data_IF_717315362466
#
_entry.id   IF_717315362466
#
_cell.length_a   1.000
_cell.length_b   1.000
_cell.length_c   1.000
_cell.angle_alpha   90.00
_cell.angle_beta   90.00
_cell.angle_gamma   90.00
#
_symmetry.space_group_name_H-M   'P 1'
#
loop_
_entity.id
_entity.type
_entity.pdbx_description
1 polymer ?
#
# COMPACT_ATOMS: atom_id res chain seq x y z
N UNK A 1 -29.06 31.16 -29.68
CA UNK A 1 -28.53 30.33 -28.41
C UNK A 1 -28.59 28.95 -28.62
N UNK A 2 -27.60 28.11 -29.53
CA UNK A 2 -27.54 26.88 -29.91
C UNK A 2 -26.79 25.81 -29.23
N UNK A 3 -27.57 25.18 -28.69
CA UNK A 3 -26.74 23.79 -27.16
C UNK A 3 -26.64 22.56 -27.94
N UNK A 4 -25.66 22.90 -28.29
CA UNK A 4 -24.63 21.58 -28.80
C UNK A 4 -25.13 20.29 -27.96
N UNK A 5 -25.30 19.47 -28.32
CA UNK A 5 -25.37 17.71 -27.53
C UNK A 5 -24.50 17.30 -27.47
N UNK A 6 -24.14 16.95 -26.49
CA UNK A 6 -23.40 16.13 -25.82
C UNK A 6 -23.31 15.10 -26.11
N UNK A 7 -22.49 14.63 -27.14
CA UNK A 7 -22.58 13.96 -28.02
C UNK A 7 -21.85 12.27 -26.84
N UNK A 8 -22.95 11.54 -27.08
CA UNK A 8 -22.89 9.93 -25.94
C UNK A 8 -21.86 9.30 -26.21
N UNK A 9 -20.62 9.45 -25.01
CA UNK A 9 -19.77 8.68 -25.11
C UNK A 9 -20.05 6.83 -25.39
N UNK A 10 -19.70 6.59 -27.13
CA UNK A 10 -19.96 5.60 -27.43
C UNK A 10 -19.43 4.41 -26.72
N UNK A 11 -19.05 3.65 -25.68
CA UNK A 11 -18.73 2.56 -25.21
C UNK A 11 -18.56 1.58 -26.49
N UNK A 12 -16.94 1.42 -26.85
CA UNK A 12 -16.60 0.78 -27.60
C UNK A 12 -17.08 -1.10 -27.24
N UNK A 13 -18.52 -1.22 -28.34
CA UNK A 13 -19.07 -2.44 -28.18
C UNK A 13 -18.23 -3.47 -28.82
N UNK A 14 -17.36 -4.43 -28.42
CA UNK A 14 -16.96 -5.36 -28.33
C UNK A 14 -17.95 -6.15 -28.49
N UNK A 15 -18.50 -7.19 -29.86
CA UNK A 15 -19.42 -8.10 -30.36
C UNK A 15 -19.34 -9.25 -29.47
N UNK A 16 -20.16 -9.23 -28.54
CA UNK A 16 -20.64 -10.30 -27.68
C UNK A 16 -20.95 -9.99 -26.63
N UNK A 17 -21.92 -9.76 -26.04
CA UNK A 17 -22.71 -9.73 -24.87
C UNK A 17 -22.01 -10.07 -23.15
N UNK A 18 -20.97 -9.20 -22.99
CA UNK A 18 -20.76 -8.45 -21.77
C UNK A 18 -20.35 -7.18 -21.89
N UNK A 19 -21.29 -5.86 -21.40
CA UNK A 19 -20.37 -4.76 -20.79
C UNK A 19 -19.53 -4.57 -20.04
N UNK A 20 -17.95 -4.76 -20.32
CA UNK A 20 -17.10 -5.33 -19.46
C UNK A 20 -16.55 -3.94 -19.51
N UNK A 21 -17.51 -3.42 -17.92
CA UNK A 21 -16.98 -2.66 -17.32
C UNK A 21 -15.63 -2.01 -17.51
N UNK A 22 -15.15 -0.53 -17.57
CA UNK A 22 -13.88 0.15 -17.31
C UNK A 22 -13.24 -0.37 -15.63
N UNK A 23 -12.15 -0.91 -15.70
CA UNK A 23 -11.42 -1.05 -14.05
C UNK A 23 -10.48 -0.23 -14.43
N UNK A 24 -9.59 -0.09 -12.76
CA UNK A 24 -8.55 1.00 -12.59
C UNK A 24 -7.55 -0.02 -13.39
N UNK A 25 -7.32 -0.90 -13.02
CA UNK A 25 -6.41 -2.27 -13.32
C UNK A 25 -6.28 -2.60 -14.82
N UNK A 26 -7.80 -2.40 -15.57
CA UNK A 26 -7.95 -1.96 -16.91
C UNK A 26 -7.08 -0.96 -17.49
N UNK A 27 -7.46 0.70 -17.25
CA UNK A 27 -7.18 1.75 -17.37
C UNK A 27 -4.99 1.52 -17.11
N UNK A 28 -4.85 1.07 -16.39
CA UNK A 28 -3.54 0.78 -16.15
C UNK A 28 -2.48 -0.02 -16.60
N UNK A 29 -3.03 -0.75 -17.59
CA UNK A 29 -3.02 -1.55 -18.58
C UNK A 29 -3.32 -1.52 -19.97
N UNK A 30 -4.13 -0.51 -20.14
CA UNK A 30 -4.30 0.36 -21.60
C UNK A 30 -3.52 0.76 -22.28
N UNK A 31 -2.72 0.65 -23.19
CA UNK A 31 -2.20 0.79 -24.40
C UNK A 31 -2.40 1.88 -25.49
N UNK A 32 -2.16 2.55 -25.68
CA UNK A 32 -2.66 3.59 -27.11
C UNK A 32 -2.22 3.35 -28.02
N UNK A 33 -2.86 3.23 -29.81
CA UNK A 33 -1.61 2.51 -30.19
C UNK A 33 -1.08 4.42 -30.79
N UNK A 34 -0.08 4.03 -31.01
CA UNK A 34 1.09 5.22 -31.72
C UNK A 34 0.29 5.99 -32.73
N UNK A 35 0.33 7.76 -32.43
CA UNK A 35 -0.02 8.17 -33.94
C UNK A 35 0.18 8.01 -35.29
N UNK A 36 -0.37 8.35 -35.92
CA UNK A 36 0.23 7.76 -37.75
C UNK A 36 1.50 8.92 -38.07
N UNK A 37 2.21 8.59 -39.09
CA UNK A 37 3.07 9.96 -39.42
C UNK A 37 2.61 10.90 -40.01
N UNK A 38 1.54 10.83 -40.51
CA UNK A 38 0.73 11.92 -41.12
C UNK A 38 -0.03 13.05 -39.92
N UNK A 39 0.07 12.22 -38.71
CA UNK A 39 -0.73 13.09 -37.48
C UNK A 39 0.34 13.67 -36.44
N UNK A 40 -0.49 15.14 -35.77
CA UNK A 40 0.29 14.62 -34.69
C UNK A 40 -0.23 14.32 -33.15
N UNK A 41 0.23 13.39 -32.49
CA UNK A 41 -0.35 12.86 -31.65
C UNK A 41 -0.58 13.19 -30.22
N UNK A 42 -1.15 13.31 -29.32
CA UNK A 42 -1.25 13.53 -27.89
C UNK A 42 0.22 13.22 -27.67
N UNK A 43 0.93 13.78 -26.77
CA UNK A 43 2.00 13.93 -25.65
C UNK A 43 2.09 12.41 -24.60
N UNK A 44 2.72 11.71 -24.95
CA UNK A 44 2.58 9.85 -24.33
C UNK A 44 3.04 10.53 -22.76
N UNK A 45 3.33 11.16 -22.49
CA UNK A 45 4.24 11.61 -21.30
C UNK A 45 2.82 12.06 -20.24
N UNK A 46 2.10 13.12 -21.29
CA UNK A 46 0.72 13.59 -20.16
C UNK A 46 -0.53 12.74 -20.31
N UNK A 47 -0.61 12.06 -21.29
CA UNK A 47 -1.24 10.68 -21.56
C UNK A 47 -1.15 9.89 -20.50
N UNK A 48 -0.01 9.26 -20.36
CA UNK A 48 0.50 8.01 -18.90
C UNK A 48 -0.40 9.04 -17.31
N UNK A 49 0.65 9.94 -17.54
CA UNK A 49 0.11 10.88 -16.68
C UNK A 49 -1.10 10.93 -16.16
N UNK A 50 -2.23 11.33 -17.04
CA UNK A 50 -3.94 11.45 -17.14
C UNK A 50 -4.38 10.00 -16.62
N UNK A 51 -4.08 9.03 -17.60
CA UNK A 51 -4.13 7.51 -17.14
C UNK A 51 -4.08 7.03 -15.75
N UNK A 52 -2.90 7.51 -15.41
CA UNK A 52 -2.42 6.84 -13.86
C UNK A 52 -3.77 7.54 -12.85
N UNK A 53 -4.10 9.21 -13.11
CA UNK A 53 -4.91 9.65 -12.26
C UNK A 53 -6.67 9.71 -12.31
N UNK A 54 -6.34 8.99 -13.66
CA UNK A 54 -8.05 7.80 -13.56
C UNK A 54 -8.20 6.94 -13.20
N UNK A 55 -7.02 6.54 -12.83
CA UNK A 55 -7.45 4.70 -12.62
C UNK A 55 -7.11 4.81 -11.23
N UNK A 56 -6.68 5.59 -10.45
CA UNK A 56 -6.92 6.28 -8.76
C UNK A 56 -7.75 6.66 -8.68
N UNK A 57 -9.01 7.41 -9.48
CA UNK A 57 -9.90 7.91 -9.13
C UNK A 57 -10.99 6.53 -9.53
N UNK A 58 -11.14 5.96 -10.30
CA UNK A 58 -12.02 4.69 -10.49
C UNK A 58 -11.44 3.63 -9.36
N UNK A 59 -10.47 3.13 -8.46
CA UNK A 59 -9.83 3.14 -7.58
C UNK A 59 -11.23 3.35 -5.98
N UNK A 60 -10.95 5.07 -6.24
CA UNK A 60 -11.73 5.33 -4.78
C UNK A 60 -13.29 5.92 -4.93
N UNK A 61 -13.68 5.69 -6.55
CA UNK A 61 -15.01 5.73 -6.57
C UNK A 61 -15.52 4.13 -6.27
N UNK A 62 -14.43 2.97 -6.00
CA UNK A 62 -15.01 1.45 -6.91
C UNK A 62 -15.66 1.29 -5.31
N UNK A 63 -14.60 1.82 -4.43
CA UNK A 63 -14.79 1.71 -2.74
C UNK A 63 -15.82 2.77 -2.09
N UNK A 64 -15.78 3.53 -2.50
CA UNK A 64 -16.91 4.53 -2.42
C UNK A 64 -18.69 4.12 -2.54
N UNK A 65 -18.73 2.90 -3.68
CA UNK A 65 -19.29 2.48 -3.84
C UNK A 65 -19.58 1.34 -3.59
N UNK A 66 -18.57 0.34 -2.97
CA UNK A 66 -18.94 -0.96 -2.22
C UNK A 66 -19.28 -0.32 -0.58
N UNK A 67 -18.82 1.20 -0.40
CA UNK A 67 -19.14 1.33 1.28
C UNK A 67 -20.77 1.66 1.03
N UNK A 68 -21.36 2.56 0.24
CA UNK A 68 -22.91 2.84 -0.02
C UNK A 68 -23.40 1.76 0.07
N UNK A 69 -23.04 0.77 -0.74
CA UNK A 69 -23.57 -0.97 -1.01
C UNK A 69 -23.93 -1.35 0.39
N UNK A 70 -22.92 -1.58 1.16
CA UNK A 70 -22.96 -2.39 2.42
C UNK A 70 -23.89 -1.09 3.29
N UNK A 71 -23.80 -0.16 3.53
CA UNK A 71 -24.70 0.91 3.84
C UNK A 71 -25.79 0.97 3.47
N UNK A 72 -26.48 0.67 2.77
CA UNK A 72 -27.39 0.50 2.12
C UNK A 72 -28.31 -1.18 2.76
N UNK A 73 -27.27 -1.81 1.99
CA UNK A 73 -27.56 -3.41 2.86
C UNK A 73 -28.30 -3.30 4.67
N UNK A 74 -27.03 -2.58 5.23
CA UNK A 74 -27.82 -2.35 6.83
C UNK A 74 -28.58 -1.63 7.06
N UNK A 75 -29.19 -0.60 6.25
CA UNK A 75 -30.15 0.37 6.63
C UNK A 75 -31.44 -0.70 5.83
N UNK A 76 -31.30 -1.43 5.19
CA UNK A 76 -32.26 -2.42 4.49
C UNK A 76 -32.86 -3.49 5.54
N UNK A 77 -31.92 -3.78 6.28
CA UNK A 77 -32.18 -4.87 6.89
C UNK A 77 -32.55 -4.40 8.50
N UNK A 78 -32.42 -2.97 9.04
CA UNK A 78 -32.61 -2.54 9.74
C UNK A 78 -34.14 -1.86 10.05
N UNK A 79 -34.21 -1.64 8.51
CA UNK A 79 -35.72 -1.59 7.50
C UNK A 79 -36.53 -2.69 8.77
N UNK A 80 -36.39 -3.61 7.29
CA UNK A 80 -36.99 -5.23 8.12
C UNK A 80 -37.00 -5.84 9.19
N UNK A 81 -36.11 -5.35 10.17
CA UNK A 81 -36.11 -5.45 11.52
C UNK A 81 -36.79 -4.55 12.22
N UNK A 82 -37.14 -3.51 12.12
CA UNK A 82 -38.74 -2.90 11.90
C UNK A 82 -40.33 -2.87 11.69
N UNK A 83 -40.35 -3.23 10.16
CA UNK A 83 -41.25 -3.55 9.40
C UNK A 83 -41.69 -5.28 10.33
N UNK A 84 -40.84 -6.19 10.54
CA UNK A 84 -41.34 -7.48 11.44
C UNK A 84 -41.04 -7.21 12.51
N UNK A 85 -41.82 -5.94 13.01
CA UNK A 85 -41.90 -5.93 14.50
C UNK A 85 -41.18 -5.97 15.70
N UNK A 86 -39.74 -6.27 15.29
CA UNK A 86 -38.92 -6.08 16.36
C UNK A 86 -38.22 -4.79 16.52
N UNK A 87 -38.85 -4.47 17.26
CA UNK A 87 -38.27 -2.95 18.11
C UNK A 87 -37.74 -3.64 19.43
N UNK A 88 -36.50 -3.34 19.75
CA UNK A 88 -35.81 -3.41 20.99
C UNK A 88 -36.39 -2.63 22.20
N UNK A 89 -37.62 -3.41 22.27
CA UNK A 89 -37.73 -2.09 23.33
C UNK A 89 -37.02 -2.01 24.93
N UNK A 90 -36.27 -1.60 25.38
CA UNK A 90 -35.60 -1.27 26.53
C UNK A 90 -36.26 -1.58 27.90
N UNK A 91 -36.83 -2.93 27.64
CA UNK A 91 -37.28 -3.90 28.85
C UNK A 91 -37.31 -5.80 28.52
N UNK A 92 -36.46 -5.66 27.45
CA UNK A 92 -36.49 -7.39 27.12
C UNK A 92 -35.05 -7.66 27.88
N UNK A 93 -34.94 -7.31 29.25
CA UNK A 93 -34.14 -8.36 30.02
C UNK A 93 -35.28 -9.27 31.05
N UNK A 94 -35.59 -10.13 30.27
CA UNK A 94 -36.12 -11.38 30.72
C UNK A 94 -36.37 -12.50 29.50
N UNK A 95 -35.69 -13.61 29.45
CA UNK A 95 -36.35 -14.44 28.33
C UNK A 95 -36.22 -14.77 27.18
N UNK A 96 -35.45 -14.57 26.40
CA UNK A 96 -35.34 -15.78 25.42
C UNK A 96 -33.55 -15.62 24.90
N UNK A 97 -32.62 -16.34 25.31
CA UNK A 97 -31.51 -16.13 24.75
C UNK A 97 -31.07 -17.67 24.23
N UNK A 98 -30.06 -17.83 23.08
CA UNK A 98 -29.42 -18.48 22.61
C UNK A 98 -29.05 -18.22 21.50
N UNK A 99 -30.01 -18.68 20.69
CA UNK A 99 -29.69 -19.37 18.77
C UNK A 99 -29.31 -17.94 17.82
N UNK A 100 -30.02 -16.58 18.02
CA UNK A 100 -29.98 -15.40 17.20
C UNK A 100 -28.88 -14.95 17.54
N UNK A 101 -28.69 -14.62 18.78
CA UNK A 101 -27.07 -14.29 19.58
C UNK A 101 -25.79 -15.18 19.19
N UNK A 102 -25.94 -16.09 19.39
CA UNK A 102 -25.12 -17.08 18.78
C UNK A 102 -24.78 -17.10 17.48
N UNK A 103 -25.87 -16.86 16.22
CA UNK A 103 -25.75 -17.35 14.82
C UNK A 103 -25.01 -15.77 14.58
N UNK A 104 -25.13 -14.48 15.55
CA UNK A 104 -24.70 -13.12 15.17
C UNK A 104 -23.02 -13.11 15.38
N UNK A 105 -22.50 -13.70 16.27
CA UNK A 105 -21.16 -13.79 17.06
C UNK A 105 -20.57 -14.52 16.23
N UNK A 106 -21.48 -15.89 15.63
CA UNK A 106 -20.43 -17.00 14.65
C UNK A 106 -20.45 -16.34 13.63
N UNK A 107 -21.36 -15.15 12.96
CA UNK A 107 -21.54 -14.51 11.65
C UNK A 107 -20.15 -13.38 12.23
N UNK A 108 -19.72 -12.13 12.68
CA UNK A 108 -19.25 -11.51 13.10
C UNK A 108 -17.20 -12.00 13.68
N UNK A 109 -17.46 -13.52 14.26
CA UNK A 109 -16.00 -14.13 14.63
C UNK A 109 -15.64 -14.75 13.00
N UNK A 110 -16.47 -15.24 12.23
CA UNK A 110 -16.31 -15.63 10.30
C UNK A 110 -15.80 -14.51 10.01
N UNK A 111 -15.88 -13.23 10.19
CA UNK A 111 -15.91 -11.77 9.47
C UNK A 111 -14.36 -11.70 10.32
N UNK A 112 -14.18 -11.64 11.68
CA UNK A 112 -13.23 -11.40 12.08
C UNK A 112 -11.76 -12.07 11.32
N UNK A 113 -11.87 -13.32 11.22
CA UNK A 113 -11.26 -14.39 10.87
C UNK A 113 -11.25 -14.02 9.61
N UNK A 114 -11.80 -13.72 8.40
CA UNK A 114 -11.85 -13.30 7.37
C UNK A 114 -10.46 -12.20 7.15
N UNK A 115 -11.13 -11.14 7.69
CA UNK A 115 -10.36 -10.22 7.81
C UNK A 115 -8.54 -10.14 8.91
N UNK A 116 -8.50 -11.07 9.85
CA UNK A 116 -7.00 -11.68 9.62
C UNK A 116 -6.77 -12.41 8.84
N UNK A 117 -7.01 -13.44 8.36
CA UNK A 117 -6.42 -14.03 7.11
C UNK A 117 -5.88 -12.85 5.93
N UNK A 118 -7.25 -11.38 5.44
CA UNK A 118 -6.52 -10.78 4.55
C UNK A 118 -5.36 -10.03 4.73
N UNK A 119 -5.16 -9.55 6.06
CA UNK A 119 -4.69 -9.05 6.70
C UNK A 119 -2.95 -9.62 6.86
N UNK A 120 -3.02 -10.70 7.37
CA UNK A 120 -1.53 -11.81 7.02
C UNK A 120 -1.37 -11.61 5.56
N UNK A 121 -2.22 -11.49 4.38
CA UNK A 121 -1.63 -11.77 3.13
C UNK A 121 -1.15 -10.48 2.52
N UNK A 122 -1.85 -9.32 3.09
CA UNK A 122 -1.69 -8.14 3.04
C UNK A 122 -0.22 -7.66 3.52
N UNK A 123 -0.12 -8.28 4.76
CA UNK A 123 1.20 -8.07 5.47
C UNK A 123 2.50 -9.31 4.48
N UNK A 124 2.22 -10.29 4.48
CA UNK A 124 3.17 -11.16 3.58
C UNK A 124 3.26 -10.20 2.61
N UNK A 125 2.64 -9.73 1.66
CA UNK A 125 2.57 -8.90 0.19
C UNK A 125 3.76 -7.94 0.61
N UNK A 126 3.77 -7.01 1.64
CA UNK A 126 3.98 -5.82 1.91
C UNK A 126 5.70 -6.10 2.54
N UNK A 127 5.59 -7.01 3.35
CA UNK A 127 7.18 -7.71 3.42
C UNK A 127 8.18 -8.18 1.94
N UNK A 128 7.32 -8.86 1.33
CA UNK A 128 8.22 -9.35 -0.20
C UNK A 128 8.06 -7.39 -1.07
N UNK A 129 7.55 -7.14 -0.95
CA UNK A 129 7.60 -5.91 -1.63
C UNK A 129 8.83 -4.90 -0.85
N UNK A 130 8.85 -4.60 0.28
CA UNK A 130 9.57 -4.32 0.65
C UNK A 130 11.71 -4.98 0.63
N UNK A 131 11.22 -6.42 0.75
CA UNK A 131 12.71 -7.00 0.60
C UNK A 131 12.95 -6.75 -0.91
N UNK A 132 12.43 -7.11 -1.96
CA UNK A 132 12.46 -6.57 -3.21
C UNK A 132 13.38 -5.42 -3.78
N UNK A 133 12.41 -4.04 -2.72
CA UNK A 133 12.80 -3.13 -3.23
C UNK A 133 14.60 -2.51 -2.09
N UNK A 134 14.31 -3.10 -0.93
CA UNK A 134 15.73 -3.04 -0.37
C UNK A 134 16.90 -3.39 -1.20
N UNK A 135 16.75 -5.25 -1.94
CA UNK A 135 17.28 -5.62 -2.63
C UNK A 135 18.24 -4.53 -3.65
N UNK A 136 16.96 -3.94 -4.11
CA UNK A 136 17.21 -2.96 -5.51
C UNK A 136 18.34 -2.38 -5.59
N UNK A 137 17.84 -1.81 -3.99
CA UNK A 137 18.17 -0.12 -3.86
C UNK A 137 20.01 -0.33 -3.12
N UNK A 138 19.95 -1.68 -2.55
CA UNK A 138 21.64 -1.97 -1.95
C UNK A 138 22.56 -2.65 -3.13
N UNK A 139 21.61 -2.96 -4.82
CA UNK A 139 22.68 -3.30 -5.41
C UNK A 139 22.83 -2.11 -6.18
N UNK A 140 21.21 -1.03 -6.23
CA UNK A 140 22.69 -0.01 -6.79
C UNK A 140 23.23 1.08 -6.04
N UNK A 141 23.06 1.18 -4.67
CA UNK A 141 24.70 1.49 -3.83
C UNK A 141 25.62 1.04 -4.17
N UNK A 142 25.71 -0.79 -4.15
CA UNK A 142 26.75 -1.20 -4.12
C UNK A 142 27.51 -0.92 -5.79
N UNK A 143 26.82 -0.36 -7.04
CA UNK A 143 27.52 -0.07 -7.83
C UNK A 143 28.16 1.20 -7.64
N UNK A 144 27.27 2.50 -7.14
CA UNK A 144 27.79 3.57 -7.34
C UNK A 144 29.23 3.68 -6.18
N UNK A 145 29.07 2.95 -5.27
CA UNK A 145 30.25 2.61 -4.39
C UNK A 145 31.28 2.03 -4.78
N UNK A 146 30.99 1.17 -5.71
CA UNK A 146 32.18 0.21 -6.85
C UNK A 146 32.75 1.43 -7.54
N UNK A 147 31.89 2.20 -8.15
CA UNK A 147 32.71 3.01 -9.53
C UNK A 147 32.85 4.31 -8.50
N UNK A 148 32.78 4.61 -7.28
CA UNK A 148 33.35 5.40 -6.84
C UNK A 148 35.31 4.88 -6.19
N UNK A 149 34.73 3.81 -5.87
CA UNK A 149 36.15 2.88 -5.24
C UNK A 149 37.03 3.04 -6.26
N UNK A 150 36.58 2.83 -7.64
CA UNK A 150 37.39 3.03 -8.77
C UNK A 150 37.78 4.12 -9.64
N UNK A 151 37.19 4.77 -9.34
CA UNK A 151 37.67 6.42 -9.44
C UNK A 151 38.93 6.62 -8.40
N UNK A 152 39.04 6.30 -7.51
CA UNK A 152 39.68 7.12 -6.50
C UNK A 152 41.03 5.84 -6.88
N UNK A 153 41.11 4.69 -7.49
CA UNK A 153 42.00 3.88 -7.79
C UNK A 153 42.82 4.63 -8.85
N UNK A 154 41.94 5.39 -10.00
CA UNK A 154 42.77 5.93 -10.76
C UNK A 154 43.39 7.06 -10.57
N UNK A 155 42.54 8.03 -9.56
CA UNK A 155 43.03 8.87 -9.09
C UNK A 155 44.22 9.01 -8.70
N UNK A 156 44.68 7.83 -7.24
CA UNK A 156 45.68 7.36 -7.19
C UNK A 156 46.12 7.13 -7.79
N UNK A 157 46.08 6.60 -9.28
CA UNK A 157 47.18 6.46 -10.56
C UNK A 157 48.08 7.30 -10.71
N UNK A 158 47.18 7.90 -11.38
CA UNK A 158 47.58 9.10 -11.88
C UNK A 158 48.73 10.02 -11.24
N UNK A 159 48.44 10.34 -9.90
CA UNK A 159 48.94 11.12 -8.84
C UNK A 159 50.44 10.27 -8.30
N UNK A 160 50.36 9.02 -8.63
CA UNK A 160 51.62 8.07 -7.83
C UNK A 160 52.42 7.92 -8.95
N UNK A 161 51.97 8.24 -10.27
CA UNK A 161 53.08 7.98 -11.31
C UNK A 161 53.82 6.87 -11.39
N UNK A 162 55.31 6.92 -11.24
CA UNK A 162 56.02 5.55 -11.15
C UNK A 162 56.42 4.67 -9.69
N UNK A 163 55.85 5.37 -8.53
CA UNK A 163 55.82 4.62 -7.18
C UNK A 163 54.42 4.34 -7.06
N UNK A 164 53.75 4.14 -8.09
CA UNK A 164 52.23 3.25 -7.92
C UNK A 164 52.51 2.11 -7.15
N UNK A 165 51.59 1.81 -6.28
CA UNK A 165 51.41 0.40 -5.20
C UNK A 165 50.09 0.28 -5.15
N UNK A 166 49.81 -1.15 -5.91
CA UNK A 166 48.49 -1.62 -6.32
C UNK A 166 47.76 -1.85 -4.95
N UNK A 167 48.68 -2.36 -3.83
CA UNK A 167 48.02 -2.77 -2.54
C UNK A 167 47.81 -1.47 -1.82
N UNK A 168 48.34 -0.36 -1.76
CA UNK A 168 47.39 0.51 -1.15
C UNK A 168 46.35 1.35 -1.74
N UNK A 169 46.17 0.87 -2.89
CA UNK A 169 45.19 0.95 -3.89
C UNK A 169 44.39 0.36 -3.62
N UNK A 170 44.40 -0.67 -3.43
CA UNK A 170 43.27 -1.71 -3.70
C UNK A 170 42.32 -1.31 -2.12
N UNK A 171 43.31 -1.43 -1.11
CA UNK A 171 43.04 -1.05 0.68
C UNK A 171 42.28 0.44 0.58
N UNK A 172 42.38 1.09 -0.29
CA UNK A 172 42.36 2.30 -0.71
C UNK A 172 40.60 2.63 -0.87
N UNK A 173 40.27 1.56 -1.92
CA UNK A 173 38.85 1.08 -2.81
C UNK A 173 38.55 0.86 -1.95
N UNK A 174 38.56 -0.31 -1.14
CA UNK A 174 38.16 -1.11 -0.18
C UNK A 174 37.44 -0.32 1.19
N UNK A 175 38.11 0.20 1.55
CA UNK A 175 37.74 1.54 2.37
C UNK A 175 36.68 2.34 2.16
N UNK A 176 37.06 3.23 0.91
CA UNK A 176 36.03 4.13 0.23
C UNK A 176 34.56 2.98 -0.12
N UNK A 177 34.06 2.13 -0.19
CA UNK A 177 33.48 1.12 -0.59
C UNK A 177 32.81 0.76 0.74
N UNK A 178 33.39 0.43 1.27
CA UNK A 178 32.62 0.29 2.67
C UNK A 178 32.11 1.52 3.79
N UNK A 179 32.83 2.50 3.68
CA UNK A 179 32.20 4.15 4.15
C UNK A 179 30.91 4.22 3.16
N UNK A 180 30.87 4.52 1.81
CA UNK A 180 29.96 4.38 1.00
C UNK A 180 28.68 3.30 1.53
N UNK A 181 28.75 1.95 1.57
CA UNK A 181 27.82 1.06 1.76
C UNK A 181 27.02 1.14 3.22
N UNK A 182 28.32 1.57 4.38
CA UNK A 182 27.58 1.73 5.70
C UNK A 182 26.51 3.00 5.53
N UNK A 183 27.04 4.11 4.76
CA UNK A 183 26.20 5.38 4.64
C UNK A 183 25.20 5.05 3.91
N UNK A 184 25.01 4.25 2.98
CA UNK A 184 23.72 3.53 1.82
C UNK A 184 22.92 3.31 3.00
N UNK A 185 23.68 1.95 4.03
CA UNK A 185 22.30 1.58 4.90
C UNK A 185 21.93 1.84 5.88
N UNK A 186 22.84 3.04 6.14
CA UNK A 186 22.31 4.28 7.05
C UNK A 186 20.86 5.15 6.87
N UNK A 187 21.09 5.67 5.66
CA UNK A 187 20.08 6.09 4.92
C UNK A 187 18.71 5.02 4.81
N UNK A 188 19.11 3.82 4.39
CA UNK A 188 18.08 2.93 4.23
C UNK A 188 17.44 2.72 5.39
N UNK A 189 18.11 2.52 6.28
CA UNK A 189 17.39 2.51 8.04
C UNK A 189 16.74 3.62 8.68
N UNK A 190 16.98 4.52 8.30
CA UNK A 190 16.44 6.15 8.88
C UNK A 190 14.96 6.13 7.63
N UNK A 191 14.93 5.86 6.44
CA UNK A 191 13.64 5.73 5.54
C UNK A 191 12.87 4.89 5.83
N UNK A 192 12.88 3.51 6.44
CA UNK A 192 12.42 2.56 7.43
C UNK A 192 11.80 2.72 8.39
N UNK A 193 12.58 3.43 9.04
CA UNK A 193 12.46 3.82 10.27
C UNK A 193 11.01 4.76 10.14
N UNK A 194 11.32 5.81 9.33
CA UNK A 194 10.09 7.28 8.70
C UNK A 194 8.99 6.80 8.19
N UNK A 195 9.18 5.97 7.47
CA UNK A 195 7.92 5.11 7.04
C UNK A 195 7.41 4.16 7.70
N UNK A 196 8.02 3.65 9.05
CA UNK A 196 6.77 3.02 10.13
C UNK A 196 6.60 3.64 10.64
N UNK A 197 7.12 5.43 11.14
CA UNK A 197 6.23 5.93 12.17
C UNK A 197 4.97 6.80 11.11
N UNK A 198 5.20 6.77 10.14
CA UNK A 198 3.91 7.49 9.18
C UNK A 198 3.16 6.15 9.10
N UNK A 199 3.30 4.55 8.74
CA UNK A 199 2.13 3.84 8.79
C UNK A 199 1.90 3.72 10.53
N UNK A 200 2.21 3.63 11.16
CA UNK A 200 1.78 3.77 12.54
C UNK A 200 0.85 4.99 12.93
N UNK A 201 1.01 6.60 12.32
CA UNK A 201 0.00 7.51 12.18
C UNK A 201 -0.95 7.02 11.23
N UNK A 202 -1.09 6.37 10.34
CA UNK A 202 -2.40 6.25 9.86
C UNK A 202 -3.07 5.36 10.10
N UNK A 203 -2.60 4.32 11.03
CA UNK A 203 -3.31 3.36 11.51
C UNK A 203 -3.96 3.99 12.64
N UNK A 204 -3.59 4.69 13.63
CA UNK A 204 -3.80 5.73 14.49
C UNK A 204 -4.91 6.29 14.02
N UNK A 205 -4.71 7.20 13.20
CA UNK A 205 -5.98 7.53 12.15
C UNK A 205 -6.98 7.34 11.92
N UNK A 206 -6.81 5.78 11.33
CA UNK A 206 -8.02 5.07 11.03
C UNK A 206 -8.91 4.23 12.46
N UNK A 207 -7.95 3.92 13.53
CA UNK A 207 -8.43 3.11 14.74
C UNK A 207 -9.30 4.98 15.51
N UNK A 208 -9.24 6.13 14.82
CA UNK A 208 -9.80 6.95 15.85
C UNK A 208 -10.80 7.58 15.24
N UNK A 209 -11.03 7.13 13.81
CA UNK A 209 -11.82 7.10 12.34
C UNK A 209 -13.12 6.70 12.62
N UNK A 210 -12.84 5.08 13.46
CA UNK A 210 -13.48 4.36 13.24
C UNK A 210 -13.94 3.83 14.63
N UNK A 211 -14.49 4.30 15.51
CA UNK A 211 -15.19 4.10 16.88
C UNK A 211 -16.38 3.15 17.04
N UNK A 212 -15.79 2.32 17.52
CA UNK A 212 -16.47 1.17 17.75
C UNK A 212 -15.60 -0.07 17.36
N UNK A 213 -14.89 -0.74 16.95
CA UNK A 213 -14.55 -1.85 16.49
C UNK A 213 -13.40 -2.09 17.76
N UNK A 214 -13.16 -3.76 18.11
CA UNK A 214 -12.29 -3.91 19.43
C UNK A 214 -10.89 -4.29 18.70
N UNK A 215 -10.02 -2.94 18.11
CA UNK A 215 -8.84 -3.67 17.33
C UNK A 215 -8.45 -4.04 18.65
N UNK A 216 -7.84 -5.49 18.55
CA UNK A 216 -7.14 -6.23 19.63
C UNK A 216 -5.85 -5.81 19.20
N UNK A 217 -5.37 -5.00 19.42
CA UNK A 217 -4.22 -4.47 19.97
C UNK A 217 -3.10 -6.00 20.27
N UNK A 218 -2.69 -6.33 19.69
CA UNK A 218 -1.61 -7.27 20.31
C UNK A 218 -0.15 -6.71 21.09
N UNK A 219 -0.88 -5.87 21.65
CA UNK A 219 0.34 -5.27 22.71
C UNK A 219 0.78 -6.24 23.36
N UNK A 220 2.11 -7.12 23.20
CA UNK A 220 2.91 -7.49 24.41
C UNK A 220 3.33 -6.85 25.35
N UNK A 221 2.28 -6.77 26.11
CA UNK A 221 3.58 -5.65 27.67
C UNK A 221 4.08 -6.18 27.78
N UNK A 222 5.38 -5.53 27.78
CA UNK A 222 6.25 -5.54 28.12
C UNK A 222 6.36 -5.86 29.92
N UNK A 223 6.97 -6.96 30.03
CA UNK A 223 6.58 -7.58 32.04
C UNK A 223 7.40 -6.85 32.92
N UNK A 224 6.90 -5.73 33.61
CA UNK A 224 8.51 -5.18 34.05
C UNK A 224 8.65 -6.23 35.27
N UNK A 225 9.94 -6.23 35.34
CA UNK A 225 10.99 -7.22 36.16
C UNK A 225 10.63 -6.28 37.63
N UNK A 226 10.23 -7.02 38.49
CA UNK A 226 10.45 -6.46 39.49
C UNK A 226 11.81 -6.21 40.13
N UNK A 227 12.22 -4.80 40.52
CA UNK A 227 13.59 -4.12 41.25
C UNK A 227 13.23 -4.73 42.80
N UNK A 228 14.14 -5.48 42.95
CA UNK A 228 14.03 -5.98 44.65
C UNK A 228 14.99 -4.36 44.83
N UNK A 229 13.80 -4.61 46.07
CA UNK A 229 14.79 -3.42 47.10
C UNK A 229 15.80 -3.98 48.08
N UNK A 230 16.64 -3.46 48.03
CA UNK A 230 17.65 -4.16 49.24
C UNK A 230 17.89 -2.76 50.06
N UNK A 231 18.12 -3.60 51.35
CA UNK A 231 18.00 -2.56 52.42
C UNK A 231 19.03 -3.14 52.70
#
# INVERSE_FOLDING_TARGET
>A
MSATPISRYDGIQVSGGVQVRMTADRVRRWEFAAASFTRRGYDNADVDRFRMQVADELDVLSAQIANLRAENERLNDRVELHRHGVIPSKNAAANVPAAKEVNLLSAAQREAEQIIAQAHDYARRVAEYARVQYESYMQAAAEEAKQEAERAVKDYRSSAGSSFDDTVATREALRIFGEMMISHMQAAARHLDDGSEHLARTMDRIAKETPGAPFVAGGAQPAALPRHQQR
#
